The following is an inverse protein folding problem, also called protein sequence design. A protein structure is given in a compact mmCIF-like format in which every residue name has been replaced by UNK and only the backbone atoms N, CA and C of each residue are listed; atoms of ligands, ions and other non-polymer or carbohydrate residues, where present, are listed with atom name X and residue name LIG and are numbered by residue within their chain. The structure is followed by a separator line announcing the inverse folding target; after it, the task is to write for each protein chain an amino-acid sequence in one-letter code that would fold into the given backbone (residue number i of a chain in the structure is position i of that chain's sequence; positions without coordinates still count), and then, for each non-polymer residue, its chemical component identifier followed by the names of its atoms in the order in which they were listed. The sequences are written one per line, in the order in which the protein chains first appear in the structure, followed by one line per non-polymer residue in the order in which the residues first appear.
data_IF_216951315057
#
_entry.id   IF_216951315057
#
_cell.length_a   1.000
_cell.length_b   1.000
_cell.length_c   1.000
_cell.angle_alpha   90.00
_cell.angle_beta   90.00
_cell.angle_gamma   90.00
#
_symmetry.space_group_name_H-M   'P 1'
#
loop_
_entity.id
_entity.type
_entity.pdbx_description
1 polymer ?
#
# COMPACT_ATOMS: atom_id res chain seq x y z
N UNK A 1 8.64 8.18 -18.06
CA UNK A 1 7.79 9.17 -17.99
C UNK A 1 6.53 8.60 -17.04
N UNK A 2 6.73 8.96 -15.62
CA UNK A 2 5.68 8.61 -14.73
C UNK A 2 4.90 9.68 -14.07
N UNK A 3 3.43 9.39 -14.09
CA UNK A 3 2.80 10.09 -13.22
C UNK A 3 2.61 9.78 -12.13
N UNK A 4 2.53 10.88 -11.13
CA UNK A 4 2.12 10.15 -9.66
C UNK A 4 1.31 11.16 -9.27
N UNK A 5 0.15 10.42 -8.98
CA UNK A 5 -1.28 10.90 -7.94
C UNK A 5 -0.99 10.76 -6.15
N UNK A 6 -1.05 11.54 -5.91
CA UNK A 6 -1.51 12.06 -4.19
C UNK A 6 -2.57 12.68 -3.51
N UNK A 7 -2.84 11.84 -2.82
CA UNK A 7 -4.03 12.41 -2.05
C UNK A 7 -4.23 12.32 -0.84
N UNK A 8 -5.08 12.88 0.52
CA UNK A 8 -5.16 12.53 1.59
C UNK A 8 -5.57 11.10 1.73
N UNK A 9 -4.82 10.57 2.78
CA UNK A 9 -5.46 8.77 2.99
C UNK A 9 -6.59 8.66 3.48
N UNK A 10 -7.83 9.59 2.61
CA UNK A 10 -9.41 9.56 3.31
C UNK A 10 -10.01 9.04 2.14
N UNK A 11 -11.17 8.11 2.71
CA UNK A 11 -12.46 7.80 1.60
C UNK A 11 -12.64 8.34 0.00
N UNK A 12 -12.00 9.80 0.60
CA UNK A 12 -12.94 10.84 -0.54
C UNK A 12 -11.76 10.80 -1.54
N UNK A 13 -10.49 11.27 -0.53
CA UNK A 13 -9.04 11.10 -2.00
C UNK A 13 -9.20 10.06 -2.44
N UNK A 14 -8.82 8.84 -1.69
CA UNK A 14 -8.33 7.34 -2.44
C UNK A 14 -9.92 7.39 -3.41
N UNK A 15 -11.09 7.83 -3.35
CA UNK A 15 -11.70 7.74 -4.64
C UNK A 15 -10.97 8.53 -5.90
N UNK A 16 -10.45 9.80 -5.63
CA UNK A 16 -9.85 10.58 -6.71
C UNK A 16 -8.70 10.00 -7.40
N UNK A 17 -7.93 9.35 -6.67
CA UNK A 17 -6.52 8.49 -6.24
C UNK A 17 -6.90 7.44 -7.38
N UNK A 18 -7.85 6.47 -7.41
CA UNK A 18 -8.91 5.50 -8.35
C UNK A 18 -9.17 5.83 -9.90
N UNK A 19 -10.22 7.27 -9.75
CA UNK A 19 -10.87 7.39 -11.11
C UNK A 19 -9.54 8.24 -11.81
N UNK A 20 -8.62 8.87 -11.10
CA UNK A 20 -7.26 8.91 -11.66
C UNK A 20 -6.59 7.84 -12.67
N UNK A 21 -6.27 6.96 -11.60
CA UNK A 21 -5.44 5.55 -12.09
C UNK A 21 -6.32 4.95 -13.24
N UNK A 22 -8.00 5.28 -13.43
CA UNK A 22 -8.61 4.03 -14.10
C UNK A 22 -8.93 5.26 -15.34
N UNK A 23 -8.63 6.64 -15.55
CA UNK A 23 -8.82 7.28 -16.97
C UNK A 23 -7.30 6.92 -17.15
N UNK A 24 -6.03 7.11 -16.69
CA UNK A 24 -4.80 6.95 -16.82
C UNK A 24 -4.33 5.23 -17.57
N UNK A 25 -5.22 4.28 -16.84
CA UNK A 25 -5.41 2.66 -17.46
C UNK A 25 -5.83 2.89 -18.84
N UNK A 26 -7.12 3.65 -19.09
CA UNK A 26 -7.87 3.74 -20.41
C UNK A 26 -7.18 3.93 -21.23
N UNK A 27 -6.39 4.72 -21.03
CA UNK A 27 -5.45 6.04 -21.59
C UNK A 27 -4.03 5.23 -22.17
N UNK A 28 -4.27 4.00 -21.88
CA UNK A 28 -3.05 2.83 -21.96
C UNK A 28 -2.05 3.44 -21.12
N UNK A 29 -1.92 3.60 -20.14
CA UNK A 29 -0.94 3.42 -18.59
C UNK A 29 -1.17 1.84 -17.80
N UNK A 30 0.39 1.99 -17.72
CA UNK A 30 0.12 0.38 -16.62
C UNK A 30 0.35 0.77 -15.08
N UNK A 31 -0.28 0.34 -14.38
CA UNK A 31 0.15 0.48 -12.93
C UNK A 31 1.70 0.36 -12.55
N UNK A 32 2.34 1.33 -11.46
CA UNK A 32 3.89 1.10 -11.36
C UNK A 32 3.20 0.58 -9.81
N UNK A 33 2.72 1.15 -9.20
CA UNK A 33 2.16 1.21 -7.97
C UNK A 33 1.53 1.89 -7.42
N UNK A 34 0.30 1.72 -6.10
CA UNK A 34 0.60 0.40 -4.91
C UNK A 34 0.19 -0.87 -5.79
N UNK A 35 -0.69 -0.27 -6.66
CA UNK A 35 -1.84 -1.93 -7.32
C UNK A 35 -0.84 -2.53 -7.97
N UNK A 36 -0.91 -4.05 -8.12
CA UNK A 36 0.15 -4.81 -8.49
C UNK A 36 -0.45 -5.55 -9.66
N UNK A 37 -1.62 -4.47 -10.57
CA UNK A 37 -2.52 -5.48 -11.23
C UNK A 37 -2.98 -3.81 -12.47
N UNK A 38 -3.19 -3.90 -12.95
CA UNK A 38 -4.17 -2.88 -14.37
C UNK A 38 -5.87 -3.53 -14.22
N UNK A 39 -6.65 -4.22 -13.07
CA UNK A 39 -7.72 -4.89 -12.93
C UNK A 39 -8.69 -3.45 -12.21
N UNK A 40 -9.87 -3.22 -11.83
CA UNK A 40 -10.59 -2.53 -10.93
C UNK A 40 -10.26 -3.17 -9.49
N UNK A 41 -10.45 -1.76 -8.62
CA UNK A 41 -9.75 -2.14 -7.22
C UNK A 41 -10.49 -3.43 -6.39
N UNK A 42 -9.83 -4.29 -5.68
CA UNK A 42 -11.09 -4.88 -5.35
C UNK A 42 -11.52 -4.92 -4.38
N UNK A 43 -11.11 -3.92 -2.98
CA UNK A 43 -11.46 -2.91 -1.95
C UNK A 43 -13.07 -2.73 -2.18
N UNK A 44 -13.89 -3.34 -1.37
CA UNK A 44 -15.58 -2.90 -0.90
C UNK A 44 -15.30 -1.20 -1.38
N UNK A 45 -16.82 -0.80 -1.19
CA UNK A 45 -16.76 0.06 -0.93
C UNK A 45 -16.91 1.27 0.52
N UNK A 46 -17.11 0.32 1.33
CA UNK A 46 -17.03 0.87 2.54
C UNK A 46 -15.17 0.84 3.22
N UNK A 47 -14.38 0.52 2.13
CA UNK A 47 -12.86 0.86 2.17
C UNK A 47 -12.21 1.18 1.56
N UNK A 48 -10.59 1.69 1.82
CA UNK A 48 -9.85 2.32 1.36
C UNK A 48 -8.72 2.14 1.55
N UNK A 49 -8.17 1.59 0.25
CA UNK A 49 -6.69 1.81 0.14
C UNK A 49 -5.94 2.91 1.41
N UNK A 50 -5.16 3.22 1.81
CA UNK A 50 -3.75 4.03 2.20
C UNK A 50 -2.61 3.74 2.72
N UNK A 51 -1.93 4.54 2.68
CA UNK A 51 -0.58 4.30 3.76
C UNK A 51 -0.49 4.95 4.90
N UNK A 52 0.48 4.80 5.80
CA UNK A 52 1.12 6.22 6.87
C UNK A 52 2.48 6.81 6.13
N UNK A 53 2.50 8.00 6.31
CA UNK A 53 3.99 8.70 6.02
C UNK A 53 4.69 9.37 7.11
N UNK A 54 5.65 9.27 8.12
CA UNK A 54 5.85 10.23 8.86
C UNK A 54 6.13 11.38 8.64
N UNK A 55 5.97 12.33 8.55
CA UNK A 55 6.26 13.58 8.20
C UNK A 55 6.77 14.86 9.04
N UNK A 56 7.86 15.83 9.01
CA UNK A 56 7.79 16.43 10.30
C UNK A 56 7.03 17.62 10.58
N UNK A 57 6.99 17.67 11.90
CA UNK A 57 6.41 19.73 12.00
C UNK A 57 7.41 20.48 12.36
N UNK A 58 7.29 21.36 11.72
CA UNK A 58 7.96 22.39 12.18
C UNK A 58 7.72 23.42 13.43
N UNK A 59 8.23 23.89 13.75
CA UNK A 59 8.19 24.85 15.25
C UNK A 59 6.85 25.57 15.06
N UNK A 60 6.64 26.45 13.79
CA UNK A 60 5.56 27.12 13.84
C UNK A 60 4.27 25.85 14.07
N UNK A 61 4.27 24.94 12.67
CA UNK A 61 3.07 24.10 13.29
C UNK A 61 2.71 23.31 14.56
N UNK A 62 4.04 23.43 15.43
CA UNK A 62 3.68 22.26 16.47
C UNK A 62 3.15 23.37 17.53
N UNK A 63 3.33 25.01 17.73
CA UNK A 63 3.23 26.49 18.30
C UNK A 63 1.28 26.62 17.67
N UNK A 64 0.99 26.40 16.46
CA UNK A 64 -0.49 26.36 16.11
C UNK A 64 -1.22 25.15 16.60
N UNK A 65 -0.66 23.82 16.48
CA UNK A 65 -1.54 23.18 16.87
C UNK A 65 -1.35 22.69 18.49
N UNK A 66 -0.45 23.28 19.07
CA UNK A 66 -0.33 23.11 20.74
C UNK A 66 0.36 21.87 21.16
N UNK A 67 1.07 21.16 20.30
CA UNK A 67 1.71 19.71 19.87
C UNK A 67 3.46 19.61 20.17
N UNK A 68 3.98 18.96 21.11
CA UNK A 68 5.05 18.14 21.41
C UNK A 68 5.82 17.94 19.86
N UNK A 69 4.99 17.12 19.66
CA UNK A 69 5.85 15.86 18.67
C UNK A 69 6.45 16.63 17.96
N UNK A 70 7.78 16.18 17.38
CA UNK A 70 8.46 16.72 16.12
C UNK A 70 7.78 16.05 14.74
N UNK A 71 6.82 15.04 14.63
CA UNK A 71 6.28 14.43 13.72
C UNK A 71 5.21 14.15 13.72
N UNK A 72 4.49 14.54 12.37
CA UNK A 72 2.81 13.46 12.34
C UNK A 72 2.73 12.15 11.23
N UNK A 73 2.25 11.25 11.57
CA UNK A 73 1.91 10.39 11.03
C UNK A 73 0.59 10.48 9.83
N UNK A 74 1.34 10.93 8.52
CA UNK A 74 0.29 11.43 7.91
C UNK A 74 -0.44 10.64 6.77
N UNK A 75 -1.78 10.28 6.76
CA UNK A 75 -2.47 8.87 5.84
C UNK A 75 -2.71 9.74 4.51
N UNK A 76 -1.97 8.93 3.63
CA UNK A 76 -1.61 8.85 2.21
C UNK A 76 -2.49 7.96 1.46
N UNK A 77 -3.09 8.67 0.00
CA UNK A 77 -3.70 7.48 -0.98
C UNK A 77 -2.73 7.57 -2.19
N UNK A 78 -2.26 7.08 -2.99
CA UNK A 78 -1.54 7.60 -4.30
C UNK A 78 -1.40 6.20 -5.37
N UNK A 79 -1.32 6.61 -6.80
CA UNK A 79 -0.90 6.11 -7.73
C UNK A 79 -0.22 6.67 -8.76
N UNK A 80 0.62 5.81 -9.04
CA UNK A 80 1.99 5.48 -9.75
C UNK A 80 1.63 4.70 -10.77
N UNK A 81 1.68 5.51 -12.14
CA UNK A 81 1.62 4.76 -13.31
C UNK A 81 2.81 5.08 -14.36
N UNK A 82 2.71 4.50 -15.43
CA UNK A 82 3.80 4.49 -16.62
C UNK A 82 3.23 4.66 -17.92
N UNK A 83 4.10 4.64 -18.83
CA UNK A 83 3.36 5.14 -20.34
C UNK A 83 3.98 3.17 -20.69
N UNK A 84 4.83 3.49 -20.17
CA UNK A 84 5.65 1.78 -20.99
C UNK A 84 5.37 0.74 -19.82
N UNK A 85 4.99 -0.32 -20.28
CA UNK A 85 4.73 -2.00 -19.66
C UNK A 85 5.72 -1.68 -18.50
N UNK A 86 5.53 -2.56 -17.14
CA UNK A 86 5.99 -2.75 -15.75
C UNK A 86 5.94 -3.64 -15.74
N UNK A 87 6.82 -4.53 -14.97
CA UNK A 87 6.76 -5.99 -14.09
C UNK A 87 5.86 -5.43 -13.11
N UNK A 88 5.12 -6.40 -12.38
CA UNK A 88 4.19 -5.75 -11.11
C UNK A 88 4.72 -6.80 -9.80
N UNK A 89 4.68 -6.00 -8.91
CA UNK A 89 4.98 -6.88 -8.16
C UNK A 89 3.84 -8.09 -7.50
N UNK A 90 3.92 -9.31 -6.87
CA UNK A 90 3.40 -11.02 -6.84
C UNK A 90 2.12 -10.13 -6.07
N UNK A 91 2.79 -9.05 -5.11
CA UNK A 91 1.59 -8.95 -4.00
C UNK A 91 2.81 -7.95 -3.81
N UNK A 92 1.19 -6.54 -2.94
CA UNK A 92 1.73 -5.44 -2.18
C UNK A 92 0.73 -5.61 -0.87
N UNK A 93 1.44 -5.63 0.33
CA UNK A 93 1.10 -5.38 1.91
C UNK A 93 0.21 -4.38 1.87
N UNK A 94 -1.14 -4.17 1.56
CA UNK A 94 -1.83 -3.03 2.22
C UNK A 94 -2.37 -2.75 3.20
N UNK A 95 -2.56 -3.27 4.40
CA UNK A 95 -2.40 -3.16 5.91
C UNK A 95 -1.36 -2.90 6.74
N UNK A 96 -1.46 -2.35 7.75
CA UNK A 96 -0.07 -2.27 8.97
C UNK A 96 0.14 -4.01 8.63
N UNK A 97 1.53 -4.20 8.84
CA UNK A 97 1.79 -6.18 9.25
C UNK A 97 1.25 -5.83 10.23
N UNK A 98 0.96 -7.01 10.47
CA UNK A 98 0.05 -7.66 12.47
C UNK A 98 1.10 -8.81 12.98
N UNK A 99 2.26 -8.45 13.68
CA UNK A 99 3.17 -9.13 14.18
C UNK A 99 2.32 -9.70 15.25
N UNK A 100 2.39 -11.20 15.34
CA UNK A 100 1.70 -11.94 16.54
C UNK A 100 3.36 -12.57 17.21
N UNK A 101 2.90 -13.14 18.34
CA UNK A 101 3.76 -14.65 19.06
C UNK A 101 3.57 -15.53 17.98
N UNK A 102 5.10 -16.16 17.41
CA UNK A 102 4.96 -16.84 16.45
C UNK A 102 4.23 -17.10 15.20
N UNK A 103 3.94 -15.75 14.75
CA UNK A 103 3.74 -15.72 13.11
C UNK A 103 3.57 -14.01 13.39
N UNK A 104 2.90 -13.79 11.65
CA UNK A 104 3.19 -12.53 11.54
C UNK A 104 1.56 -12.84 10.65
N UNK A 105 0.47 -11.76 10.82
CA UNK A 105 -0.72 -11.86 9.56
C UNK A 105 -0.10 -10.60 8.89
N UNK A 106 -0.46 -11.11 7.54
CA UNK A 106 -0.54 -9.36 6.45
C UNK A 106 -1.41 -9.79 5.76
N UNK A 107 -2.46 -8.27 5.07
CA UNK A 107 -3.45 -8.07 4.41
C UNK A 107 -2.82 -7.97 2.66
N UNK A 108 -2.82 -8.23 1.67
CA UNK A 108 -2.32 -8.05 0.42
C UNK A 108 -2.95 -7.73 -0.64
N UNK A 109 -3.13 -7.04 -1.72
CA UNK A 109 -3.61 -7.05 -2.68
C UNK A 109 -2.86 -8.14 -3.66
N UNK A 110 -2.57 -8.77 -4.80
CA UNK A 110 -1.97 -10.06 -5.75
C UNK A 110 -2.48 -9.14 -6.99
N UNK A 111 -1.65 -9.55 -7.70
CA UNK A 111 -1.55 -9.62 -9.34
C UNK A 111 -2.58 -9.56 -10.01
N UNK A 112 -3.40 -10.78 -9.34
CA UNK A 112 -4.85 -11.50 -9.83
C UNK A 112 -6.08 -10.58 -9.34
N UNK A 113 -5.76 -9.61 -8.42
CA UNK A 113 -7.08 -8.61 -8.19
C UNK A 113 -7.52 -9.30 -7.43
N UNK A 114 -6.83 -9.95 -6.56
CA UNK A 114 -7.46 -10.57 -4.98
C UNK A 114 -7.39 -10.02 -3.67
N UNK A 115 -7.58 -9.69 -2.74
CA UNK A 115 -7.46 -9.24 -1.21
C UNK A 115 -7.14 -10.70 -0.66
N UNK A 116 -6.08 -11.15 0.04
CA UNK A 116 -5.97 -12.47 0.63
C UNK A 116 -5.41 -11.61 2.04
N UNK A 117 -5.54 -12.54 2.82
CA UNK A 117 -4.77 -12.59 4.71
C UNK A 117 -3.96 -13.68 4.48
N UNK A 118 -3.29 -13.15 4.69
CA UNK A 118 -1.86 -14.39 4.89
C UNK A 118 -0.96 -14.54 5.92
N UNK A 119 -0.70 -15.69 6.76
CA UNK A 119 -0.52 -16.63 7.87
C UNK A 119 1.23 -16.46 7.70
N UNK A 120 2.17 -16.08 8.09
CA UNK A 120 3.62 -16.43 7.81
C UNK A 120 4.05 -16.51 9.18
N UNK A 121 4.10 -18.18 9.72
CA UNK A 121 4.57 -18.80 11.01
C UNK A 121 6.20 -18.70 10.75
N UNK A 122 6.54 -18.57 12.79
CA UNK A 122 8.03 -18.74 12.66
C UNK A 122 8.87 -19.64 12.01
N UNK A 123 8.01 -20.99 11.71
CA UNK A 123 8.46 -22.26 11.54
C UNK A 123 8.22 -22.19 10.07
N UNK A 124 8.50 -21.34 9.06
CA UNK A 124 8.82 -20.94 7.75
C UNK A 124 10.03 -20.18 7.36
N UNK A 125 10.71 -20.07 8.20
CA UNK A 125 12.00 -19.97 8.26
C UNK A 125 12.67 -18.21 7.97
N UNK A 126 13.15 -17.97 6.83
CA UNK A 126 13.21 -16.91 5.73
C UNK A 126 12.05 -16.46 5.47
N UNK A 127 11.14 -17.02 5.13
CA UNK A 127 9.62 -16.14 4.61
C UNK A 127 9.19 -15.09 5.71
N UNK A 128 9.43 -15.75 7.18
CA UNK A 128 8.74 -15.26 8.61
C UNK A 128 9.60 -14.29 8.54
N UNK A 129 11.14 -14.22 8.63
CA UNK A 129 11.75 -12.73 8.37
C UNK A 129 11.67 -12.00 7.76
N UNK A 130 10.92 -12.25 6.48
CA UNK A 130 10.89 -11.16 5.20
C UNK A 130 9.76 -10.87 5.85
N UNK A 131 8.60 -11.30 6.16
CA UNK A 131 7.31 -11.06 6.49
C UNK A 131 7.08 -10.05 7.79
N UNK A 132 8.19 -10.39 8.62
CA UNK A 132 7.94 -9.76 10.18
C UNK A 132 9.09 -7.99 9.60
N UNK A 133 9.23 -7.82 8.44
CA UNK A 133 10.13 -6.49 8.27
C UNK A 133 9.24 -5.77 7.13
N UNK A 134 8.30 -6.49 6.84
CA UNK A 134 7.30 -6.22 5.50
C UNK A 134 6.74 -5.08 6.63
N UNK A 135 6.79 -3.54 5.57
CA UNK A 135 6.21 -2.58 5.85
C UNK A 135 4.58 -2.61 4.99
N UNK A 136 4.23 -1.85 5.57
CA UNK A 136 2.88 -1.16 4.72
C UNK A 136 2.81 -0.53 3.46
N UNK A 137 2.85 -1.20 2.18
CA UNK A 137 2.96 -0.82 1.21
C UNK A 137 3.98 -1.82 0.46
N UNK A 138 4.62 -2.23 0.86
CA UNK A 138 6.21 -3.14 0.33
C UNK A 138 5.46 -4.05 -0.13
N UNK A 139 6.52 -4.37 -1.30
CA UNK A 139 5.97 -5.29 -2.16
C UNK A 139 6.70 -7.13 -1.94
N UNK A 140 5.81 -8.13 -1.79
CA UNK A 140 6.36 -9.45 -1.49
C UNK A 140 6.89 -10.35 -2.73
N UNK A 141 7.72 -11.20 -2.59
CA UNK A 141 8.16 -11.94 -3.28
C UNK A 141 7.09 -13.11 -3.48
N UNK A 142 6.99 -13.88 -4.60
CA UNK A 142 6.33 -15.23 -4.86
C UNK A 142 5.87 -15.94 -3.30
N UNK A 143 7.20 -16.29 -2.53
CA UNK A 143 7.39 -17.30 -1.79
C UNK A 143 6.42 -16.88 -0.18
N UNK A 144 6.47 -15.56 0.04
CA UNK A 144 5.93 -14.40 0.76
C UNK A 144 4.13 -14.58 0.34
N UNK A 145 3.93 -14.57 -0.61
CA UNK A 145 3.00 -14.44 -1.66
C UNK A 145 1.92 -15.44 -1.64
N UNK A 146 2.53 -16.93 -1.83
CA UNK A 146 2.21 -18.08 -1.89
C UNK A 146 1.99 -19.03 -0.34
N UNK A 147 2.47 -18.07 0.67
CA UNK A 147 2.17 -18.62 1.82
C UNK A 147 0.53 -18.61 2.91
N UNK A 148 0.31 -19.29 2.85
CA UNK A 148 -0.85 -19.67 3.59
C UNK A 148 -0.82 -19.92 5.17
#
# INVERSE_FOLDING_TARGET
DTLVVVEPGTPAGYRRVLAARDVAIAAGGHTVAPCPHDLPCPLPADDWCHFAARLPRSRLHRRAKGVELGWEDEKLSYAALSRQPVAPAPSRVIRPPQPRSGHVRLVTSDRDGAVRERTVSRKQGETYRAARKAAWGDALDDVVADSN
#
